data_IF_549018126835
#
_entry.id   IF_549018126835
#
_cell.length_a   1.000
_cell.length_b   1.000
_cell.length_c   1.000
_cell.angle_alpha   90.00
_cell.angle_beta   90.00
_cell.angle_gamma   90.00
#
_symmetry.space_group_name_H-M   'P 1'
#
loop_
_entity.id
_entity.type
_entity.pdbx_description
1 polymer ?
#
# COMPACT_ATOMS: atom_id res chain seq x y z
N UNK A 1 10.95 -4.28 10.53
CA UNK A 1 10.36 -4.32 11.64
C UNK A 1 8.71 -4.96 11.36
N UNK A 2 8.41 -5.77 11.51
CA UNK A 2 7.04 -6.76 11.46
C UNK A 2 6.64 -6.98 10.24
N UNK A 3 6.05 -8.86 10.12
CA UNK A 3 5.78 -9.44 9.39
C UNK A 3 4.31 -9.31 9.50
N UNK A 4 3.66 -8.61 9.56
CA UNK A 4 2.23 -8.08 10.06
C UNK A 4 1.42 -7.49 8.95
N UNK A 5 0.23 -8.18 8.97
CA UNK A 5 -0.77 -7.23 7.80
C UNK A 5 -1.42 -6.55 8.27
N UNK A 6 -2.17 -5.21 7.86
CA UNK A 6 -2.23 -4.67 8.30
C UNK A 6 -3.68 -4.26 7.99
N UNK A 7 -4.81 -5.06 8.01
CA UNK A 7 -6.50 -4.77 7.87
C UNK A 7 -6.86 -3.06 7.98
N UNK A 8 -7.60 -2.29 7.42
CA UNK A 8 -8.13 -1.22 7.43
C UNK A 8 -9.93 -1.07 7.21
N UNK A 9 -10.57 -0.92 7.96
CA UNK A 9 -11.96 -0.42 7.50
C UNK A 9 -12.10 -0.05 5.86
N UNK A 10 -13.21 -0.27 5.50
CA UNK A 10 -13.25 0.35 4.03
C UNK A 10 -13.29 1.78 3.72
N UNK A 11 -13.20 2.78 4.63
CA UNK A 11 -13.43 4.47 4.25
C UNK A 11 -11.92 4.77 4.82
N UNK A 12 -10.72 4.02 5.61
CA UNK A 12 -9.59 3.68 5.61
C UNK A 12 -9.18 3.36 4.04
N UNK A 13 -9.40 2.92 4.22
CA UNK A 13 -8.59 1.60 2.40
C UNK A 13 -8.67 2.84 1.42
N UNK A 14 -9.86 3.17 1.05
CA UNK A 14 -10.48 4.58 -0.07
C UNK A 14 -9.68 5.93 0.51
N UNK A 15 -9.62 6.18 1.57
CA UNK A 15 -8.71 7.77 1.57
C UNK A 15 -7.42 6.96 1.28
N UNK A 16 -6.71 5.64 1.99
CA UNK A 16 -5.05 5.38 0.81
C UNK A 16 -5.57 5.73 -0.42
N UNK A 17 -6.17 4.81 -0.78
CA UNK A 17 -6.27 4.85 -2.68
C UNK A 17 -6.35 6.16 -2.64
N UNK A 18 -7.42 6.75 -2.48
CA UNK A 18 -7.53 8.68 -2.98
C UNK A 18 -5.99 9.52 -2.42
N UNK A 19 -5.20 8.99 -1.39
CA UNK A 19 -3.89 9.56 -1.44
C UNK A 19 -2.83 9.28 -2.50
N UNK A 20 -2.98 7.75 -2.51
CA UNK A 20 -2.10 7.36 -3.38
C UNK A 20 -2.24 7.76 -4.78
N UNK A 21 -3.34 7.80 -5.38
CA UNK A 21 -3.79 8.32 -6.71
C UNK A 21 -3.47 10.18 -6.76
N UNK A 22 -2.94 10.62 -5.58
CA UNK A 22 -2.68 11.94 -6.08
C UNK A 22 -1.26 12.25 -6.37
N UNK A 23 -1.34 13.20 -6.91
CA UNK A 23 0.38 13.87 -6.93
C UNK A 23 1.32 14.26 -5.66
N UNK A 24 0.27 14.13 -4.73
CA UNK A 24 1.40 13.96 -3.25
C UNK A 24 1.31 12.50 -2.76
N UNK A 25 1.60 11.78 -3.96
CA UNK A 25 1.43 10.04 -3.00
C UNK A 25 2.85 10.06 -2.16
N UNK A 26 3.73 10.63 -2.46
CA UNK A 26 5.45 10.61 -1.80
C UNK A 26 5.53 11.25 -0.30
N UNK A 27 4.33 12.26 -0.05
CA UNK A 27 4.06 12.85 1.04
C UNK A 27 3.28 12.49 2.17
N UNK A 28 2.82 10.78 2.31
CA UNK A 28 2.09 10.33 3.19
C UNK A 28 2.73 10.56 4.67
N UNK A 29 2.04 11.49 5.14
CA UNK A 29 2.13 11.73 6.55
C UNK A 29 0.87 10.91 7.21
N UNK A 30 1.22 9.68 7.10
CA UNK A 30 0.46 8.91 8.07
C UNK A 30 -1.06 8.61 8.01
N UNK A 31 -1.40 7.45 7.55
CA UNK A 31 -2.43 6.57 8.10
C UNK A 31 -1.30 5.27 8.08
N UNK A 32 -1.06 4.44 9.13
CA UNK A 32 -1.60 4.52 10.91
C UNK A 32 -0.46 4.40 11.83
N UNK A 33 -0.09 4.69 13.00
CA UNK A 33 1.03 4.58 13.69
C UNK A 33 1.01 3.82 14.98
N UNK A 34 0.38 2.43 14.78
CA UNK A 34 1.51 1.61 15.66
C UNK A 34 3.14 1.28 15.68
N UNK A 35 3.15 2.10 14.52
CA UNK A 35 4.76 1.54 14.34
C UNK A 35 5.98 2.87 13.49
N UNK A 36 4.95 3.64 13.57
CA UNK A 36 6.06 4.93 13.09
C UNK A 36 6.89 5.73 14.74
N UNK A 37 6.67 4.80 15.70
CA UNK A 37 7.39 4.74 17.19
C UNK A 37 9.09 4.68 16.98
N UNK A 38 9.15 3.36 15.69
CA UNK A 38 10.34 3.28 15.38
C UNK A 38 11.07 4.04 14.13
N UNK A 39 10.37 4.57 13.34
CA UNK A 39 10.85 5.72 12.29
C UNK A 39 11.05 7.15 12.45
N UNK A 40 10.56 6.89 14.03
CA UNK A 40 11.18 8.49 14.54
C UNK A 40 12.66 8.55 14.95
N UNK A 41 13.59 7.63 15.05
CA UNK A 41 15.30 7.64 15.01
C UNK A 41 16.49 8.11 13.91
N UNK A 42 15.49 8.63 13.07
CA UNK A 42 17.03 9.02 12.10
C UNK A 42 15.94 10.54 11.49
N UNK A 43 16.72 11.42 11.75
CA UNK A 43 16.45 12.94 11.54
C UNK A 43 16.30 13.22 9.67
N UNK A 44 16.17 12.47 8.85
CA UNK A 44 15.89 12.65 7.41
C UNK A 44 14.56 12.23 6.93
N UNK A 45 13.71 12.32 5.82
CA UNK A 45 13.39 12.04 4.66
C UNK A 45 11.75 12.77 4.84
N UNK A 46 11.52 13.38 3.86
CA UNK A 46 9.86 14.03 3.46
C UNK A 46 9.04 12.80 2.72
N UNK A 47 9.35 11.69 2.51
CA UNK A 47 9.15 10.63 1.40
C UNK A 47 8.75 9.52 2.30
N UNK A 48 7.66 8.67 1.78
CA UNK A 48 7.09 7.76 2.31
C UNK A 48 7.84 6.55 1.62
N UNK A 49 8.77 5.96 2.50
CA UNK A 49 9.94 4.44 2.08
C UNK A 49 9.22 3.70 1.76
N UNK A 50 9.72 3.35 0.11
CA UNK A 50 9.22 2.63 -0.83
C UNK A 50 8.26 1.20 -0.40
N UNK A 51 8.85 0.99 0.64
CA UNK A 51 8.13 -0.52 1.19
C UNK A 51 7.00 -0.34 2.03
N UNK A 52 6.96 0.84 2.35
CA UNK A 52 5.28 1.13 3.19
C UNK A 52 4.10 1.04 2.22
N UNK A 53 4.77 1.25 0.78
CA UNK A 53 3.80 1.31 -0.43
C UNK A 53 3.58 0.08 -1.16
N UNK A 54 4.57 -0.66 -0.86
CA UNK A 54 4.81 -2.14 -1.46
C UNK A 54 3.69 -2.87 -0.35
N UNK A 55 4.12 -2.68 0.68
CA UNK A 55 3.37 -3.45 2.12
C UNK A 55 1.80 -3.41 1.73
N UNK A 56 1.57 -1.81 1.53
CA UNK A 56 -0.18 -1.49 1.15
C UNK A 56 -0.39 -2.33 0.14
N UNK A 57 0.00 -2.34 -1.43
CA UNK A 57 -0.64 -3.12 -2.56
C UNK A 57 -0.58 -4.81 -1.71
N UNK A 58 0.28 -5.30 -1.49
CA UNK A 58 0.58 -6.79 -0.59
C UNK A 58 -0.68 -7.09 0.29
N UNK A 59 -0.67 -6.42 1.20
CA UNK A 59 -2.11 -6.58 1.96
C UNK A 59 -3.46 -6.06 1.58
N UNK A 60 -3.44 -5.45 0.69
CA UNK A 60 -4.70 -4.66 0.07
C UNK A 60 -5.20 -5.75 -1.21
N UNK A 61 -4.16 -6.62 -1.79
CA UNK A 61 -4.36 -7.80 -2.74
C UNK A 61 -5.04 -8.94 -2.04
N UNK A 62 -4.32 -9.07 -0.41
CA UNK A 62 -4.53 -10.51 0.50
C UNK A 62 -6.09 -10.19 0.88
N UNK A 63 -6.24 -9.09 1.23
CA UNK A 63 -7.40 -9.25 1.87
C UNK A 63 -8.42 -8.83 1.10
N UNK A 64 -8.34 -8.64 -0.53
CA UNK A 64 -9.10 -8.93 -1.51
C UNK A 64 -9.72 -10.13 -1.64
N UNK A 65 -8.52 -11.12 -1.74
CA UNK A 65 -8.89 -12.76 -1.80
C UNK A 65 -9.53 -13.30 -0.94
N UNK A 66 -8.83 -13.03 -0.01
CA UNK A 66 -10.17 -13.67 1.54
C UNK A 66 -11.75 -13.18 1.54
N UNK A 67 -11.58 -12.39 0.39
CA UNK A 67 -12.99 -11.11 0.33
C UNK A 67 -13.38 -10.15 1.47
N UNK A 68 -12.26 -10.17 2.42
CA UNK A 68 -12.47 -9.07 3.53
C UNK A 68 -12.56 -7.53 2.67
N UNK A 69 -11.83 -7.41 1.32
CA UNK A 69 -11.69 -6.25 0.84
C UNK A 69 -12.48 -6.70 -0.69
N UNK A 70 -13.76 -5.17 -0.94
CA UNK A 70 -14.17 -5.43 -2.30
C UNK A 70 -12.85 -5.65 -2.90
N UNK A 71 -13.08 -5.77 -4.14
CA UNK A 71 -11.70 -6.04 -5.30
C UNK A 71 -11.67 -4.80 -5.70
N UNK A 72 -12.85 -4.20 -6.09
CA UNK A 72 -12.78 -2.73 -6.78
C UNK A 72 -11.81 -1.63 -5.91
N UNK A 73 -12.13 -1.81 -4.37
CA UNK A 73 -11.25 -0.99 -3.69
C UNK A 73 -9.66 -1.19 -3.57
N UNK A 74 -9.19 -2.81 -3.82
CA UNK A 74 -8.43 -3.24 -4.53
C UNK A 74 -7.37 -2.28 -5.78
N UNK A 75 -8.11 -2.09 -6.74
CA UNK A 75 -7.86 -1.97 -8.35
C UNK A 75 -7.77 -0.39 -8.27
N UNK A 76 -8.73 0.30 -7.37
CA UNK A 76 -9.12 1.76 -6.99
C UNK A 76 -7.30 2.09 -6.79
N UNK A 77 -6.96 1.62 -5.36
CA UNK A 77 -5.65 1.95 -4.87
C UNK A 77 -4.25 1.08 -5.86
N UNK A 78 -4.16 -0.09 -6.43
CA UNK A 78 -3.36 -0.30 -7.66
C UNK A 78 -3.04 0.41 -8.57
N UNK A 79 -4.31 1.30 -8.86
CA UNK A 79 -3.98 2.48 -9.96
C UNK A 79 -3.18 3.89 -9.71
N UNK A 80 -2.73 4.11 -8.65
CA UNK A 80 -1.61 4.28 -8.04
C UNK A 80 -0.07 4.42 -9.12
N UNK A 81 0.19 3.00 -9.32
CA UNK A 81 1.30 2.29 -9.30
C UNK A 81 1.21 2.94 -11.22
N UNK A 82 0.46 3.64 -11.94
CA UNK A 82 1.04 3.98 -12.67
C UNK A 82 1.24 5.25 -12.69
N UNK A 83 2.00 5.62 -11.54
CA UNK A 83 3.32 7.06 -11.28
C UNK A 83 3.75 6.54 -10.11
N UNK A 84 4.22 5.15 -10.17
CA UNK A 84 4.98 4.49 -9.49
C UNK A 84 6.53 4.51 -10.39
N UNK A 85 7.54 4.97 -10.15
CA UNK A 85 8.98 4.53 -10.95
C UNK A 85 9.74 3.51 -9.76
N UNK A 86 9.64 3.36 -8.53
CA UNK A 86 10.46 2.56 -7.83
C UNK A 86 9.94 1.04 -8.15
N UNK A 87 10.96 0.19 -8.76
CA UNK A 87 10.45 -1.22 -8.58
C UNK A 87 9.71 -1.86 -7.51
N UNK A 88 10.36 -1.77 -6.40
CA UNK A 88 10.47 -2.35 -5.15
C UNK A 88 8.57 -1.89 -4.76
N UNK A 89 7.75 -0.58 -5.24
CA UNK A 89 6.49 -0.93 -5.12
C UNK A 89 5.89 -1.57 -5.57
N UNK A 90 6.25 -2.02 -7.73
CA UNK A 90 5.78 -2.49 -8.09
C UNK A 90 5.60 -3.86 -7.97
N UNK A 91 6.58 -4.75 -7.27
CA UNK A 91 7.05 -6.21 -6.53
C UNK A 91 5.84 -6.84 -6.49
N UNK A 92 4.96 -5.95 -5.31
CA UNK A 92 3.45 -6.94 -4.68
C UNK A 92 2.50 -6.79 -5.92
N UNK A 93 2.71 -6.37 -7.23
CA UNK A 93 1.41 -6.11 -8.16
C UNK A 93 1.69 -7.01 -9.06
N UNK A 94 3.49 -7.60 -9.29
CA UNK A 94 3.66 -8.59 -10.24
C UNK A 94 3.29 -10.01 -9.68
N UNK A 95 3.31 -10.56 -8.39
CA UNK A 95 2.87 -11.54 -7.94
C UNK A 95 1.50 -11.38 -7.51
N UNK A 96 0.51 -10.07 -7.40
CA UNK A 96 -0.76 -10.71 -7.67
C UNK A 96 -0.92 -10.78 -9.04
N UNK A 97 -0.58 -10.57 -9.86
CA UNK A 97 -0.68 -11.20 -11.36
C UNK A 97 -0.30 -12.35 -11.63
N UNK A 98 0.98 -12.80 -11.59
CA UNK A 98 1.13 -13.92 -11.47
C UNK A 98 0.20 -14.89 -10.62
N UNK A 99 -0.10 -14.51 -9.51
CA UNK A 99 -1.42 -15.44 -9.05
C UNK A 99 -3.14 -15.95 -9.55
N UNK A 100 -3.02 -14.48 -10.34
CA UNK A 100 -4.75 -14.21 -10.92
C UNK A 100 -4.38 -15.35 -12.26
N UNK A 101 -3.15 -15.21 -13.07
CA UNK A 101 -3.14 -15.92 -14.37
C UNK A 101 -3.28 -17.24 -14.27
N UNK A 102 -2.99 -17.64 -12.84
CA UNK A 102 -2.59 -19.15 -12.05
C UNK A 102 -4.86 -19.82 -12.00
N UNK A 103 -5.37 -18.78 -11.96
CA UNK A 103 -7.08 -19.09 -11.70
C UNK A 103 -7.45 -19.07 -13.17
#
# INVERSE_FOLDING_TARGET
>A
TGYYRVNYDIVNWRKIAQYLNSQKYRNIHVLNRAQIAQYLNSQKYRNIHVLNRAQIINDAFHFAIEKELEFSVFWELASYLRQERDYIAWYPMLKAFEFLSKI
#
